data_IF_661759784071
#
_entry.id   IF_661759784071
#
_cell.length_a   1.000
_cell.length_b   1.000
_cell.length_c   1.000
_cell.angle_alpha   90.00
_cell.angle_beta   90.00
_cell.angle_gamma   90.00
#
_symmetry.space_group_name_H-M   'P 1'
#
loop_
_entity.id
_entity.type
_entity.pdbx_description
1 polymer ?
#
# COMPACT_ATOMS: atom_id res chain seq x y z
N UNK A 1 -11.65 -14.13 -22.91
CA UNK A 1 -11.08 -14.55 -22.29
C UNK A 1 -11.37 -14.45 -20.47
N UNK A 2 -11.22 -15.08 -19.30
CA UNK A 2 -11.86 -14.99 -18.54
C UNK A 2 -11.22 -13.73 -17.50
N UNK A 3 -11.73 -13.10 -16.37
CA UNK A 3 -10.98 -12.29 -15.42
C UNK A 3 -10.03 -12.79 -14.46
N UNK A 4 -8.97 -11.86 -14.92
CA UNK A 4 -7.55 -12.28 -14.29
C UNK A 4 -7.47 -11.38 -13.06
N UNK A 5 -7.07 -12.26 -12.01
CA UNK A 5 -7.03 -11.53 -10.51
C UNK A 5 -5.55 -11.86 -10.18
N UNK A 6 -4.43 -11.03 -10.04
CA UNK A 6 -3.55 -11.29 -9.31
C UNK A 6 -2.96 -10.63 -8.08
N UNK A 7 -3.19 -11.55 -7.03
CA UNK A 7 -3.01 -11.13 -5.43
C UNK A 7 -1.33 -11.08 -5.20
N UNK A 8 -1.13 -9.78 -4.85
CA UNK A 8 0.28 -9.64 -4.61
C UNK A 8 0.35 -9.38 -2.74
N UNK A 9 1.30 -9.24 -2.37
CA UNK A 9 1.77 -9.41 -1.33
C UNK A 9 3.35 -9.13 -0.38
N UNK A 10 3.91 -9.07 0.42
CA UNK A 10 4.73 -9.05 0.76
C UNK A 10 5.19 -9.63 1.98
N UNK A 11 6.22 -10.36 2.87
CA UNK A 11 6.36 -10.83 4.25
C UNK A 11 7.71 -10.75 4.69
N UNK A 12 7.35 -10.48 6.21
CA UNK A 12 8.88 -10.58 6.86
C UNK A 12 8.59 -10.95 7.97
N UNK A 13 8.67 -12.17 8.54
CA UNK A 13 8.57 -12.92 10.05
C UNK A 13 9.25 -13.11 10.55
N UNK A 14 9.82 -12.12 11.67
CA UNK A 14 11.08 -12.30 12.26
C UNK A 14 10.46 -13.48 13.61
N UNK A 15 11.69 -14.35 13.88
CA UNK A 15 11.52 -15.94 15.15
C UNK A 15 11.17 -15.52 16.33
N UNK A 16 9.88 -14.63 16.20
CA UNK A 16 9.70 -14.54 17.57
C UNK A 16 7.97 -14.88 17.68
N UNK A 17 7.63 -14.54 19.16
CA UNK A 17 6.16 -15.00 19.12
C UNK A 17 5.35 -14.52 17.77
N UNK A 18 4.96 -12.87 17.99
CA UNK A 18 4.73 -12.27 16.74
C UNK A 18 5.09 -12.98 15.74
N UNK A 19 6.35 -12.80 15.64
CA UNK A 19 6.25 -13.18 13.69
C UNK A 19 5.68 -14.61 13.43
N UNK A 20 5.76 -15.90 14.49
CA UNK A 20 5.38 -17.19 14.16
C UNK A 20 3.60 -17.12 14.09
N UNK A 21 3.36 -16.54 15.34
CA UNK A 21 1.55 -16.12 15.17
C UNK A 21 1.34 -15.73 13.58
N UNK A 22 1.82 -14.38 13.15
CA UNK A 22 1.25 -13.73 11.68
C UNK A 22 1.97 -14.57 10.48
N UNK A 23 3.22 -15.04 10.83
CA UNK A 23 3.76 -16.49 9.45
C UNK A 23 2.22 -17.37 10.05
N UNK A 24 1.35 -17.81 10.88
CA UNK A 24 0.83 -18.69 11.08
C UNK A 24 -0.87 -18.42 10.27
N UNK A 25 -0.79 -17.71 10.70
CA UNK A 25 -1.94 -16.68 9.88
C UNK A 25 -1.39 -16.52 8.05
N UNK A 26 -0.69 -16.06 7.90
CA UNK A 26 -0.53 -15.57 6.40
C UNK A 26 -0.23 -17.14 5.73
N UNK A 27 0.16 -18.51 6.14
CA UNK A 27 -0.03 -19.81 5.89
C UNK A 27 -1.24 -20.27 5.76
N UNK A 28 -2.41 -20.04 6.17
CA UNK A 28 -4.02 -19.67 6.07
C UNK A 28 -3.60 -18.99 4.82
N UNK A 29 -3.69 -17.77 5.08
CA UNK A 29 -4.14 -17.28 3.57
C UNK A 29 -3.84 -17.87 2.34
N UNK A 30 -2.33 -17.84 2.35
CA UNK A 30 -2.07 -18.74 0.90
C UNK A 30 -2.60 -19.71 0.55
N UNK A 31 -3.17 -20.81 1.73
CA UNK A 31 -3.69 -21.49 1.27
C UNK A 31 -5.13 -21.60 0.60
N UNK A 32 -5.96 -20.92 1.17
CA UNK A 32 -6.94 -20.36 0.93
C UNK A 32 -7.38 -19.56 -0.12
N UNK A 33 -5.85 -18.95 -0.74
CA UNK A 33 -5.85 -18.34 -1.99
C UNK A 33 -6.45 -19.30 -2.85
N UNK A 34 -4.84 -20.48 -3.24
CA UNK A 34 -4.56 -21.33 -3.99
C UNK A 34 -6.05 -21.80 -4.09
N UNK A 35 -6.27 -22.44 -2.78
CA UNK A 35 -7.78 -22.94 -2.95
C UNK A 35 -8.77 -22.71 -4.33
N UNK A 36 -8.23 -21.20 -4.32
CA UNK A 36 -9.62 -20.70 -4.78
C UNK A 36 -9.11 -20.27 -6.34
N UNK A 37 -8.23 -20.62 -6.64
CA UNK A 37 -7.06 -20.78 -7.62
C UNK A 37 -6.82 -19.22 -7.99
N UNK A 38 -6.12 -18.10 -7.20
CA UNK A 38 -5.88 -17.16 -7.17
C UNK A 38 -4.55 -16.92 -7.92
N UNK A 39 -3.93 -16.19 -8.62
CA UNK A 39 -2.31 -16.10 -8.52
C UNK A 39 -2.34 -15.47 -7.62
N UNK A 40 -1.10 -15.93 -7.01
CA UNK A 40 -0.57 -15.37 -5.45
C UNK A 40 1.08 -15.04 -6.11
N UNK A 41 1.43 -13.70 -5.75
CA UNK A 41 2.63 -13.43 -5.46
C UNK A 41 3.10 -12.71 -4.69
N UNK A 42 4.40 -12.94 -3.85
CA UNK A 42 4.99 -13.25 -3.15
C UNK A 42 6.37 -12.62 -2.78
N UNK A 43 6.95 -11.33 -2.52
CA UNK A 43 8.26 -11.04 -1.77
C UNK A 43 8.43 -11.12 -0.57
N UNK A 44 9.72 -12.18 0.08
CA UNK A 44 9.98 -12.39 1.30
C UNK A 44 11.41 -11.68 1.44
N UNK A 45 11.23 -10.78 2.74
CA UNK A 45 12.00 -10.38 3.29
C UNK A 45 13.27 -11.13 3.66
N UNK A 46 13.09 -12.60 3.85
CA UNK A 46 14.22 -13.28 4.59
C UNK A 46 13.89 -14.12 5.63
N UNK A 47 11.92 -14.30 5.83
CA UNK A 47 11.46 -15.17 6.71
C UNK A 47 12.24 -16.41 6.66
N UNK A 48 12.12 -16.86 8.30
CA UNK A 48 12.88 -18.30 8.41
C UNK A 48 14.32 -18.33 7.63
N UNK A 49 15.18 -17.22 7.10
CA UNK A 49 16.52 -18.02 6.07
C UNK A 49 16.25 -18.11 5.05
N UNK A 50 14.91 -17.51 4.59
CA UNK A 50 14.48 -17.84 3.23
C UNK A 50 13.71 -19.28 2.97
N UNK A 51 13.46 -20.33 4.29
CA UNK A 51 13.38 -21.17 3.80
C UNK A 51 11.25 -21.30 3.84
N UNK A 52 10.68 -19.86 4.14
CA UNK A 52 8.93 -19.91 4.02
C UNK A 52 9.18 -19.79 2.74
N UNK A 53 10.40 -19.23 1.94
CA UNK A 53 9.90 -19.21 0.34
C UNK A 53 9.87 -20.58 -0.54
N UNK A 54 10.23 -21.79 0.39
CA UNK A 54 10.39 -22.91 -0.17
C UNK A 54 8.79 -23.56 0.22
N UNK A 55 8.20 -23.08 1.46
CA UNK A 55 7.05 -23.40 2.02
C UNK A 55 5.75 -22.88 0.99
N UNK A 56 6.02 -21.70 0.87
CA UNK A 56 4.87 -20.91 0.13
C UNK A 56 5.20 -21.94 -1.54
N UNK A 57 6.22 -21.40 -2.03
CA UNK A 57 6.06 -22.58 -3.59
C UNK A 57 5.22 -23.76 -3.33
N UNK A 58 5.58 -25.15 -2.18
CA UNK A 58 4.87 -25.83 -2.05
C UNK A 58 3.06 -25.90 -2.36
N UNK A 59 2.85 -24.45 -1.87
CA UNK A 59 1.11 -24.05 -1.96
C UNK A 59 0.71 -23.69 -3.26
N UNK A 60 2.16 -23.65 -4.24
CA UNK A 60 1.55 -23.21 -5.11
C UNK A 60 1.56 -21.44 -5.66
N UNK A 61 2.19 -21.06 -4.94
CA UNK A 61 2.40 -19.47 -4.64
C UNK A 61 3.38 -19.32 -5.42
N UNK A 62 3.62 -18.15 -6.57
CA UNK A 62 5.07 -17.77 -7.00
C UNK A 62 5.58 -16.62 -5.66
N UNK A 63 6.35 -17.25 -4.90
CA UNK A 63 7.15 -16.67 -3.99
C UNK A 63 8.52 -16.11 -4.23
N UNK A 64 9.22 -14.91 -4.09
CA UNK A 64 10.95 -14.67 -4.54
C UNK A 64 11.20 -13.82 -3.45
N UNK A 65 12.45 -13.83 -2.87
CA UNK A 65 13.53 -13.18 -2.06
C UNK A 65 13.34 -11.94 -2.76
N UNK A 66 13.22 -10.60 -1.37
CA UNK A 66 13.17 -9.71 -2.22
C UNK A 66 15.03 -9.11 -2.29
N UNK A 67 15.02 -8.47 -3.39
CA UNK A 67 15.87 -8.18 -3.92
C UNK A 67 16.56 -7.07 -3.47
N UNK A 68 15.72 -6.18 -3.04
CA UNK A 68 16.15 -4.53 -2.60
C UNK A 68 15.33 -4.23 -1.40
N UNK A 69 16.03 -4.12 -0.11
CA UNK A 69 15.39 -3.72 1.52
C UNK A 69 14.41 -2.91 1.15
N UNK A 70 13.04 -3.11 1.79
CA UNK A 70 12.61 -1.65 2.12
C UNK A 70 10.70 -1.76 1.76
N UNK A 71 10.20 -1.36 3.05
CA UNK A 71 8.37 -2.22 2.42
C UNK A 71 7.95 -1.78 0.81
N UNK A 72 9.15 -0.27 0.46
CA UNK A 72 8.19 -0.12 -0.68
C UNK A 72 9.01 -0.64 -1.83
N UNK A 73 10.35 -0.86 -1.77
CA UNK A 73 11.12 -1.58 -2.58
C UNK A 73 10.57 -3.48 -3.01
N UNK A 74 10.07 -3.79 -1.65
CA UNK A 74 9.57 -5.06 -1.93
C UNK A 74 8.08 -5.27 -3.04
N UNK A 75 7.16 -3.89 -2.77
CA UNK A 75 5.63 -4.23 -2.83
C UNK A 75 5.86 -3.62 -4.24
N UNK A 76 6.78 -2.47 -4.54
CA UNK A 76 7.13 -2.86 -6.50
C UNK A 76 7.70 -4.12 -6.94
N UNK A 77 8.28 -4.78 -6.23
CA UNK A 77 9.19 -5.81 -6.65
C UNK A 77 7.25 -6.87 -6.74
N UNK A 78 7.06 -7.28 -6.11
CA UNK A 78 5.58 -8.09 -6.06
C UNK A 78 4.36 -7.66 -6.91
N UNK A 79 4.73 -6.42 -7.67
CA UNK A 79 3.85 -5.69 -8.55
C UNK A 79 4.25 -5.96 -9.78
N UNK A 80 5.63 -5.69 -9.92
CA UNK A 80 6.09 -5.77 -11.16
C UNK A 80 6.50 -7.84 -11.43
N UNK A 81 6.35 -8.49 -10.58
CA UNK A 81 6.32 -9.84 -10.96
C UNK A 81 4.57 -10.09 -11.20
N UNK A 82 3.55 -9.70 -10.95
CA UNK A 82 2.27 -9.40 -11.26
C UNK A 82 1.97 -9.20 -12.75
N UNK A 83 2.95 -7.93 -13.06
CA UNK A 83 2.17 -7.45 -14.17
C UNK A 83 2.69 -8.62 -15.47
N UNK A 84 3.61 -8.74 -15.27
CA UNK A 84 4.15 -10.23 -16.20
C UNK A 84 3.32 -11.33 -16.35
N UNK A 85 2.03 -11.61 -15.89
CA UNK A 85 1.36 -12.20 -16.18
C UNK A 85 -0.04 -11.52 -16.74
N UNK A 86 0.48 -10.04 -16.66
CA UNK A 86 -0.75 -9.46 -17.75
C UNK A 86 -2.03 -9.51 -17.07
N UNK A 87 -2.43 -9.75 -15.64
CA UNK A 87 -3.58 -9.94 -15.02
C UNK A 87 -4.74 -8.58 -15.49
N UNK A 88 -6.21 -8.98 -15.27
CA UNK A 88 -6.88 -7.64 -15.47
C UNK A 88 -6.63 -6.45 -14.25
N UNK A 89 -6.85 -7.28 -13.00
CA UNK A 89 -6.94 -6.52 -11.46
C UNK A 89 -5.92 -6.90 -10.25
N UNK A 90 -5.18 -5.85 -10.21
CA UNK A 90 -4.57 -6.41 -9.08
C UNK A 90 -4.91 -6.16 -7.55
N UNK A 91 -4.67 -7.42 -6.77
CA UNK A 91 -5.09 -7.11 -5.42
C UNK A 91 -3.85 -6.80 -3.98
N UNK A 92 -3.34 -5.96 -3.81
CA UNK A 92 -2.58 -5.66 -2.34
C UNK A 92 -3.63 -6.40 -1.39
N UNK A 93 -2.96 -6.85 -0.35
CA UNK A 93 -3.50 -7.16 0.84
C UNK A 93 -2.27 -7.41 1.71
N UNK A 94 -2.60 -7.56 2.82
CA UNK A 94 -1.24 -8.22 4.16
C UNK A 94 -1.96 -9.33 4.48
N UNK A 95 -1.06 -10.65 4.12
CA UNK A 95 -1.70 -12.14 3.88
C UNK A 95 -2.20 -12.18 5.48
N UNK A 96 -1.77 -11.56 6.49
CA UNK A 96 -2.42 -11.52 7.75
C UNK A 96 -4.32 -11.63 8.07
N UNK A 97 -5.07 -10.51 7.13
CA UNK A 97 -5.83 -10.61 6.80
C UNK A 97 -6.79 -12.07 6.18
N UNK A 98 -6.64 -12.85 6.53
CA UNK A 98 -7.35 -14.35 6.25
C UNK A 98 -8.94 -14.31 6.09
N UNK A 99 -9.36 -13.50 6.30
CA UNK A 99 -10.85 -13.30 6.60
C UNK A 99 -11.43 -12.10 5.15
N UNK A 100 -10.25 -11.38 4.81
CA UNK A 100 -10.72 -10.79 3.46
C UNK A 100 -10.97 -11.86 2.20
N UNK A 101 -10.38 -13.17 2.06
CA UNK A 101 -10.21 -13.71 1.12
C UNK A 101 -11.89 -14.08 0.72
N UNK A 102 -12.80 -14.20 1.61
CA UNK A 102 -14.29 -14.32 1.28
C UNK A 102 -14.79 -13.06 0.67
N UNK A 103 -14.21 -12.41 0.61
CA UNK A 103 -14.51 -10.96 0.30
C UNK A 103 -13.93 -10.66 -1.23
N UNK A 104 -13.09 -11.18 -1.81
CA UNK A 104 -12.26 -11.03 -2.85
C UNK A 104 -13.38 -10.87 -4.27
N UNK A 105 -14.26 -12.22 -4.25
CA UNK A 105 -15.21 -12.06 -5.41
C UNK A 105 -16.13 -10.59 -5.66
N UNK A 106 -16.43 -10.45 -4.37
CA UNK A 106 -17.35 -9.01 -4.69
C UNK A 106 -17.00 -8.11 -4.91
N UNK A 107 -15.54 -7.75 -4.28
CA UNK A 107 -14.49 -6.71 -4.26
C UNK A 107 -14.46 -6.59 -6.00
N UNK A 108 -13.68 -7.90 -7.07
CA UNK A 108 -13.74 -8.09 -8.20
C UNK A 108 -14.84 -7.84 -8.73
N UNK A 109 -16.05 -7.95 -8.22
CA UNK A 109 -17.67 -8.03 -9.13
C UNK A 109 -17.95 -6.82 -9.08
N UNK A 110 -17.64 -6.14 -7.69
CA UNK A 110 -18.23 -4.38 -7.96
C UNK A 110 -16.75 -3.62 -8.40
N UNK A 111 -15.76 -3.46 -8.70
CA UNK A 111 -14.82 -2.76 -9.34
C UNK A 111 -15.13 -2.91 -10.73
N UNK A 112 -15.50 -4.41 -11.25
CA UNK A 112 -15.65 -4.57 -12.84
C UNK A 112 -17.03 -3.90 -13.01
N UNK A 113 -18.10 -4.02 -12.51
CA UNK A 113 -19.37 -3.42 -12.75
C UNK A 113 -19.63 -1.93 -12.57
N UNK A 114 -18.76 -1.50 -11.62
CA UNK A 114 -18.54 0.25 -11.68
C UNK A 114 -17.62 0.94 -12.71
N UNK A 115 -16.77 0.19 -13.41
CA UNK A 115 -16.28 0.74 -14.32
C UNK A 115 -15.17 1.64 -13.76
N UNK A 116 -14.69 0.77 -12.33
CA UNK A 116 -13.63 1.62 -11.32
C UNK A 116 -12.42 1.37 -11.43
N UNK A 117 -11.33 2.19 -11.52
CA UNK A 117 -10.25 2.38 -11.80
C UNK A 117 -9.43 1.01 -10.48
N UNK A 118 -9.62 1.93 -9.07
CA UNK A 118 -9.40 1.40 -8.12
C UNK A 118 -10.25 1.37 -6.96
N UNK A 119 -10.47 0.27 -6.39
CA UNK A 119 -11.24 0.16 -5.51
C UNK A 119 -11.02 -0.06 -3.89
N UNK A 120 -11.33 0.65 -2.70
CA UNK A 120 -10.24 1.03 -1.51
C UNK A 120 -11.48 -0.05 -0.54
N UNK A 121 -11.79 -1.42 -0.35
CA UNK A 121 -12.74 -1.93 0.30
C UNK A 121 -12.59 -0.72 2.14
N UNK A 122 -13.72 -0.51 2.67
CA UNK A 122 -14.08 -0.68 3.59
C UNK A 122 -14.48 -1.07 4.94
N UNK A 123 -14.13 -1.38 6.12
CA UNK A 123 -14.40 -2.04 6.96
C UNK A 123 -15.98 -1.53 7.78
N UNK A 124 -16.66 -2.62 8.02
CA UNK A 124 -17.79 -2.37 8.55
C UNK A 124 -17.70 -2.19 10.11
N UNK A 125 -16.81 -1.98 10.69
CA UNK A 125 -16.08 -1.76 11.77
C UNK A 125 -15.50 -1.80 12.32
N UNK A 126 -14.89 -0.98 13.20
CA UNK A 126 -13.67 -1.17 13.98
C UNK A 126 -13.31 -1.73 15.15
N UNK A 127 -14.57 -2.36 16.35
CA UNK A 127 -15.00 -2.93 17.45
C UNK A 127 -14.05 -3.64 18.01
N UNK A 128 -13.40 -4.51 16.93
CA UNK A 128 -12.33 -5.58 17.19
C UNK A 128 -10.89 -5.49 17.02
N UNK A 129 -10.51 -4.23 16.81
CA UNK A 129 -9.41 -4.18 17.36
C UNK A 129 -9.07 -3.29 18.36
N UNK A 130 -7.61 -3.22 19.03
CA UNK A 130 -7.28 -2.19 19.97
C UNK A 130 -8.10 -1.07 19.92
N UNK A 131 -8.51 -0.03 21.06
CA UNK A 131 -9.32 0.85 21.02
C UNK A 131 -8.36 1.94 20.63
N UNK A 132 -6.80 2.21 20.49
CA UNK A 132 -6.49 3.28 20.28
C UNK A 132 -5.84 3.42 19.05
N UNK A 133 -5.96 1.93 18.26
CA UNK A 133 -6.06 1.50 16.84
C UNK A 133 -6.97 2.04 15.63
N UNK A 134 -8.37 2.02 16.89
CA UNK A 134 -9.40 2.62 16.43
C UNK A 134 -9.54 4.02 16.28
N UNK A 135 -9.12 4.65 17.31
CA UNK A 135 -9.10 6.06 17.02
C UNK A 135 -8.13 6.62 16.32
N UNK A 136 -6.17 5.91 16.27
CA UNK A 136 -5.65 6.32 15.27
C UNK A 136 -6.29 6.43 13.34
N UNK A 137 -6.93 5.30 13.40
CA UNK A 137 -7.10 4.80 11.73
C UNK A 137 -8.56 5.93 11.62
N UNK A 138 -9.36 6.31 12.65
CA UNK A 138 -10.46 7.00 12.35
C UNK A 138 -9.97 8.26 11.64
N UNK A 139 -9.23 8.55 12.65
CA UNK A 139 -8.54 10.15 12.78
C UNK A 139 -7.42 9.86 11.29
N UNK A 140 -6.60 9.14 10.86
CA UNK A 140 -5.95 8.96 9.82
C UNK A 140 -7.06 8.99 8.25
N UNK A 141 -8.36 8.23 8.24
CA UNK A 141 -9.33 8.16 7.19
C UNK A 141 -9.60 9.83 7.70
N UNK A 142 -10.09 11.03 8.36
CA UNK A 142 -10.67 12.22 8.55
C UNK A 142 -9.67 13.03 7.56
N UNK A 143 -7.91 12.81 8.01
CA UNK A 143 -6.92 13.35 7.65
C UNK A 143 -7.12 13.39 6.04
N UNK A 144 -7.07 11.96 5.64
CA UNK A 144 -7.49 11.48 4.27
C UNK A 144 -8.39 12.36 3.32
N UNK A 145 -9.60 12.61 4.00
CA UNK A 145 -10.84 13.40 3.57
C UNK A 145 -10.51 14.50 3.58
N UNK A 146 -10.08 14.90 4.33
CA UNK A 146 -9.66 16.85 5.23
C UNK A 146 -8.62 17.37 3.57
N UNK A 147 -7.93 16.35 3.54
CA UNK A 147 -6.91 16.58 2.32
C UNK A 147 -7.82 16.26 0.71
N UNK A 148 -8.81 16.20 0.66
CA UNK A 148 -9.58 16.34 -0.11
C UNK A 148 -9.60 15.11 -1.07
N UNK A 149 -8.84 13.86 -0.53
CA UNK A 149 -9.46 12.50 -1.60
C UNK A 149 -10.25 11.44 -1.33
N UNK A 150 -11.46 12.03 -1.87
CA UNK A 150 -12.55 11.49 -1.67
C UNK A 150 -13.02 10.28 -2.88
N UNK A 151 -13.09 8.88 -2.77
CA UNK A 151 -14.28 8.54 -3.19
C UNK A 151 -15.60 8.77 -4.38
N UNK A 152 -15.39 8.14 -5.14
CA UNK A 152 -16.69 8.97 -6.11
C UNK A 152 -18.02 8.98 -5.44
N UNK A 153 -18.76 10.03 -5.91
CA UNK A 153 -19.81 10.72 -5.10
C UNK A 153 -19.42 10.96 -3.44
N UNK A 154 -18.20 11.75 -3.43
CA UNK A 154 -18.09 12.28 -2.34
C UNK A 154 -18.15 11.19 -0.59
N UNK A 155 -17.54 10.31 -1.07
CA UNK A 155 -17.50 9.49 -0.18
C UNK A 155 -15.96 9.34 0.56
N UNK A 156 -15.76 9.12 2.12
CA UNK A 156 -14.72 8.97 2.42
C UNK A 156 -13.97 7.53 2.21
N UNK A 157 -12.96 7.37 2.20
CA UNK A 157 -12.29 6.15 2.12
C UNK A 157 -11.76 5.78 3.10
N UNK A 158 -11.85 4.68 3.43
CA UNK A 158 -10.75 3.75 4.47
C UNK A 158 -9.03 3.50 4.34
N UNK A 159 -8.44 4.87 3.85
CA UNK A 159 -7.26 4.38 3.98
C UNK A 159 -6.20 3.94 4.94
N UNK A 160 -6.88 3.48 5.89
CA UNK A 160 -5.85 2.56 7.14
C UNK A 160 -6.65 0.96 7.28
N UNK A 161 -7.44 0.77 6.14
CA UNK A 161 -7.47 -1.18 6.29
C UNK A 161 -6.80 -1.22 5.68
N UNK A 162 -5.74 -0.85 4.45
CA UNK A 162 -4.48 -1.21 4.09
C UNK A 162 -4.78 -1.90 2.44
N UNK A 163 -5.84 -3.11 1.94
CA UNK A 163 -6.12 -4.10 0.96
C UNK A 163 -6.35 -2.75 -0.27
N UNK A 164 -5.78 -2.77 -1.70
CA UNK A 164 -6.18 -1.73 -2.44
C UNK A 164 -6.32 -2.99 -3.74
N UNK A 165 -7.41 -3.41 -4.82
CA UNK A 165 -7.98 -3.39 -5.80
C UNK A 165 -8.06 -2.34 -6.16
N UNK A 166 -7.24 -2.82 -7.88
CA UNK A 166 -6.95 -1.72 -8.97
C UNK A 166 -6.86 -2.71 -10.45
N UNK A 167 -7.36 -2.06 -11.48
CA UNK A 167 -7.35 -2.19 -12.88
C UNK A 167 -5.98 -2.49 -13.35
N UNK A 168 -5.36 -3.51 -13.75
CA UNK A 168 -3.88 -3.37 -14.08
C UNK A 168 -2.90 -2.35 -14.77
N UNK A 169 -4.23 -1.15 -15.80
CA UNK A 169 -4.39 0.09 -16.82
C UNK A 169 -3.34 1.53 -15.99
N UNK A 170 -4.06 1.25 -14.19
CA UNK A 170 -3.27 1.88 -13.48
C UNK A 170 -2.01 1.68 -12.35
N UNK A 171 -1.83 0.67 -12.62
CA UNK A 171 -0.36 0.19 -12.13
C UNK A 171 0.76 1.18 -11.80
N UNK A 172 0.84 2.22 -13.01
CA UNK A 172 1.77 2.99 -12.93
C UNK A 172 2.01 3.79 -12.56
N UNK A 173 0.61 4.68 -11.24
CA UNK A 173 0.79 5.29 -10.02
C UNK A 173 0.96 4.33 -9.11
N UNK A 174 1.15 2.82 -9.00
CA UNK A 174 1.60 2.29 -8.07
C UNK A 174 3.48 2.11 -7.90
N UNK A 175 4.02 2.23 -9.20
CA UNK A 175 5.07 2.09 -9.74
C UNK A 175 6.10 3.37 -9.57
N UNK A 176 5.12 4.51 -9.66
CA UNK A 176 5.98 5.84 -9.47
C UNK A 176 6.51 6.34 -8.75
N UNK A 177 5.92 5.91 -7.51
CA UNK A 177 7.18 6.22 -6.29
C UNK A 177 8.38 5.25 -6.11
N UNK A 178 9.03 4.46 -7.54
CA UNK A 178 9.95 4.13 -7.07
C UNK A 178 10.98 4.62 -8.16
N UNK A 179 9.86 5.90 -8.78
CA UNK A 179 11.41 6.83 -9.84
C UNK A 179 12.15 7.28 -8.82
N UNK A 180 13.36 7.49 -9.50
CA UNK A 180 14.61 8.48 -8.67
C UNK A 180 14.24 10.13 -8.73
N UNK A 181 12.89 10.66 -9.54
CA UNK A 181 12.77 11.68 -9.14
C UNK A 181 11.99 12.34 -8.30
N UNK A 182 10.94 10.87 -7.47
CA UNK A 182 9.90 11.43 -6.55
C UNK A 182 10.91 11.85 -5.36
N UNK A 183 12.10 11.04 -4.85
CA UNK A 183 12.88 11.71 -4.00
C UNK A 183 13.19 12.92 -3.90
N UNK A 184 13.44 13.72 -5.17
CA UNK A 184 13.77 15.10 -5.67
C UNK A 184 13.00 15.74 -5.39
N UNK A 185 11.66 15.40 -5.69
CA UNK A 185 10.58 16.55 -5.82
C UNK A 185 9.99 16.38 -4.50
N UNK A 186 10.01 15.50 -3.64
CA UNK A 186 9.87 15.40 -2.31
C UNK A 186 10.58 15.80 -1.22
N UNK A 187 12.22 16.39 -1.42
CA UNK A 187 12.95 17.08 -0.35
C UNK A 187 12.38 18.53 -1.53
N UNK A 188 12.46 18.91 -2.59
CA UNK A 188 11.91 20.16 -2.85
C UNK A 188 11.10 20.45 -2.56
N UNK A 189 9.54 19.99 -2.14
CA UNK A 189 8.58 20.19 -1.25
C UNK A 189 9.17 20.45 0.42
N UNK A 190 9.97 19.90 0.74
CA UNK A 190 9.98 19.82 1.96
C UNK A 190 11.57 21.64 1.91
N UNK A 191 11.96 21.78 1.64
CA UNK A 191 13.26 22.95 1.41
C UNK A 191 11.98 23.75 1.13
N UNK A 192 10.95 23.83 -0.12
CA UNK A 192 9.75 25.44 -0.11
C UNK A 192 9.22 25.56 1.03
N UNK A 193 8.22 24.61 1.73
CA UNK A 193 7.89 24.85 2.54
C UNK A 193 8.81 25.32 4.01
N UNK A 194 10.16 24.88 4.06
CA UNK A 194 11.36 25.46 5.45
C UNK A 194 11.82 26.62 4.60
N UNK A 195 11.91 27.13 3.64
CA UNK A 195 12.36 28.79 2.89
C UNK A 195 10.98 29.66 3.43
N UNK A 196 9.98 28.94 2.84
CA UNK A 196 8.69 30.40 3.49
C UNK A 196 8.69 30.19 5.13
N UNK A 197 9.34 29.49 5.93
CA UNK A 197 8.97 29.30 7.08
C UNK A 197 10.07 30.38 7.84
N UNK A 198 11.04 30.15 7.17
CA UNK A 198 12.26 30.31 7.78
C UNK A 198 12.95 31.29 7.14
N UNK A 199 12.58 31.95 6.49
CA UNK A 199 13.33 33.15 5.21
C UNK A 199 14.81 32.76 4.71
N UNK A 200 15.65 31.70 4.37
CA UNK A 200 16.59 31.35 4.65
C UNK A 200 16.76 30.37 3.69
N UNK A 201 17.66 30.87 2.42
CA UNK A 201 17.85 29.37 1.64
C UNK A 201 18.93 28.68 1.69
N UNK A 202 18.67 27.35 1.11
CA UNK A 202 19.42 25.95 1.54
C UNK A 202 20.54 25.78 0.66
N UNK A 203 21.40 25.87 1.26
CA UNK A 203 22.83 25.37 0.55
C UNK A 203 22.98 24.04 -0.68
N UNK A 204 23.52 24.33 -1.57
CA UNK A 204 23.88 22.63 -2.05
C UNK A 204 23.96 21.62 -1.43
N UNK A 205 24.77 21.59 -0.22
CA UNK A 205 25.06 20.52 0.77
C UNK A 205 23.72 20.24 1.55
N UNK A 206 23.09 20.89 2.05
CA UNK A 206 21.82 21.12 2.71
C UNK A 206 20.41 20.02 1.37
N UNK A 207 20.61 20.93 0.09
CA UNK A 207 19.87 20.57 -0.41
C UNK A 207 20.07 18.65 -1.02
N UNK A 208 21.30 18.26 -0.72
CA UNK A 208 21.97 17.19 -1.24
C UNK A 208 21.41 16.28 -0.15
N UNK A 209 21.63 16.37 0.94
CA UNK A 209 21.06 15.62 2.25
C UNK A 209 19.40 15.56 2.10
N UNK A 210 18.96 16.64 1.68
CA UNK A 210 17.94 16.26 1.99
C UNK A 210 17.42 15.70 0.94
N UNK A 211 17.94 15.45 -0.29
CA UNK A 211 17.68 14.61 -1.21
C UNK A 211 17.60 13.09 -0.88
N UNK A 212 18.51 12.88 0.00
CA UNK A 212 19.13 11.38 0.36
C UNK A 212 18.42 10.97 1.93
N UNK A 213 17.78 12.00 2.16
CA UNK A 213 16.59 12.02 3.36
C UNK A 213 15.36 11.38 2.94
N UNK A 214 14.74 12.07 1.65
CA UNK A 214 13.75 11.99 0.94
C UNK A 214 13.39 10.10 0.42
N UNK A 215 14.90 10.12 0.11
CA UNK A 215 15.24 8.60 -0.41
C UNK A 215 14.87 7.83 0.74
N UNK A 216 15.61 7.99 1.55
CA UNK A 216 15.47 6.90 2.99
C UNK A 216 14.26 6.98 3.48
N UNK A 217 13.50 7.93 3.51
CA UNK A 217 12.36 7.99 3.74
C UNK A 217 11.21 6.87 2.84
N UNK A 218 11.64 7.21 1.64
CA UNK A 218 10.48 6.55 0.44
C UNK A 218 10.24 4.97 0.26
N UNK A 219 12.05 4.87 0.42
CA UNK A 219 12.49 3.62 0.67
C UNK A 219 11.84 2.76 2.15
N UNK A 220 11.99 3.64 3.15
CA UNK A 220 11.65 2.54 4.53
C UNK A 220 9.77 2.26 4.64
N UNK A 221 9.18 3.57 4.05
CA UNK A 221 7.62 3.42 4.66
C UNK A 221 6.50 3.44 3.95
N UNK A 222 5.65 2.73 4.14
CA UNK A 222 4.46 2.30 3.64
C UNK A 222 3.69 3.56 2.73
N UNK A 223 4.84 3.95 1.62
CA UNK A 223 3.91 4.97 0.83
C UNK A 223 3.35 4.48 -0.60
N UNK A 224 3.67 3.62 -0.65
CA UNK A 224 2.65 2.32 -2.01
C UNK A 224 1.74 2.37 -1.56
N UNK A 225 0.84 2.39 -0.80
CA UNK A 225 -0.78 1.92 -0.58
C UNK A 225 -1.43 3.19 -0.53
N UNK A 226 -1.16 4.33 0.28
CA UNK A 226 -2.34 5.18 -0.03
C UNK A 226 -1.77 6.53 -0.90
N UNK A 227 -0.38 6.82 -1.31
CA UNK A 227 -0.54 8.27 -2.06
C UNK A 227 -0.69 7.52 -3.70
N UNK A 228 -0.24 6.47 -4.02
CA UNK A 228 -1.25 5.96 -5.41
C UNK A 228 -3.13 6.38 -5.44
N UNK A 229 -3.10 5.95 -4.47
CA UNK A 229 -4.84 6.44 -4.25
C UNK A 229 -5.15 7.54 -4.49
N UNK A 230 -4.90 8.45 -3.48
CA UNK A 230 -4.81 9.97 -3.62
C UNK A 230 -4.16 10.51 -4.62
N UNK A 231 -3.53 10.19 -5.68
CA UNK A 231 -2.89 9.94 -7.11
C UNK A 231 -3.73 10.11 -8.04
N UNK A 232 -4.50 8.63 -7.99
CA UNK A 232 -5.52 8.18 -8.71
C UNK A 232 -6.90 9.47 -8.54
N UNK A 233 -7.26 9.84 -7.32
CA UNK A 233 -8.33 10.85 -6.84
C UNK A 233 -8.02 12.23 -7.80
N UNK A 234 -6.74 12.56 -7.64
CA UNK A 234 -6.33 14.17 -8.26
C UNK A 234 -6.11 14.36 -9.62
N UNK A 235 -5.96 12.97 -10.06
CA UNK A 235 -5.85 12.50 -11.75
C UNK A 235 -7.26 12.53 -12.31
N UNK A 236 -8.25 12.44 -11.92
CA UNK A 236 -9.64 11.84 -11.84
C UNK A 236 -9.81 10.41 -12.16
N UNK A 237 -9.52 9.35 -11.49
CA UNK A 237 -9.19 8.38 -11.98
C UNK A 237 -10.58 7.77 -11.11
N UNK A 238 -11.38 7.05 -11.38
CA UNK A 238 -12.91 6.20 -10.74
C UNK A 238 -12.51 5.69 -9.15
N UNK A 239 -11.88 6.10 -7.96
CA UNK A 239 -11.60 5.45 -6.90
C UNK A 239 -12.98 5.61 -6.51
N UNK A 240 -12.93 3.94 -5.96
CA UNK A 240 -14.35 3.89 -5.38
C UNK A 240 -14.35 3.29 -4.02
N UNK A 241 -14.88 3.19 -2.99
CA UNK A 241 -15.00 2.40 -1.84
C UNK A 241 -15.80 1.57 -1.78
N UNK A 242 -15.68 0.29 -1.02
CA UNK A 242 -16.86 -0.82 -0.67
C UNK A 242 -16.80 -1.50 0.54
N UNK A 243 -17.69 -1.30 1.29
CA UNK A 243 -17.87 -2.40 2.67
C UNK A 243 -17.86 -3.60 2.60
N UNK A 244 -16.52 -4.32 3.21
CA UNK A 244 -16.61 -5.82 3.00
C UNK A 244 -16.35 -6.19 4.58
N UNK A 245 -17.63 -7.70 4.39
CA UNK A 245 -17.34 -8.50 5.20
C UNK A 245 -15.79 -9.09 6.12
N UNK A 246 -15.30 -8.05 6.71
CA UNK A 246 -13.68 -8.48 6.60
C UNK A 246 -14.09 -8.39 8.54
N UNK A 247 -13.55 -9.52 9.39
CA UNK A 247 -13.74 -9.88 10.65
C UNK A 247 -11.91 -9.80 11.55
N UNK A 248 -11.72 -9.16 11.98
CA UNK A 248 -9.94 -8.92 12.46
C UNK A 248 -9.81 -10.12 13.25
N UNK A 249 -8.41 -10.53 13.21
CA UNK A 249 -8.39 -12.25 14.43
C UNK A 249 -8.20 -11.27 15.33
N UNK A 250 -9.15 -12.67 16.39
CA UNK A 250 -9.32 -12.27 17.88
C UNK A 250 -7.46 -12.70 18.73
N UNK A 251 -6.69 -13.69 18.00
CA UNK A 251 -5.59 -13.81 18.25
C UNK A 251 -4.19 -12.85 18.34
N UNK A 252 -4.64 -11.93 16.87
CA UNK A 252 -3.94 -10.58 16.43
C UNK A 252 -4.91 -9.51 17.52
N UNK A 253 -5.76 -9.10 17.95
CA UNK A 253 -6.17 -8.35 19.15
C UNK A 253 -5.58 -8.33 20.08
N UNK A 254 -5.83 -9.83 20.52
CA UNK A 254 -4.99 -10.07 22.13
C UNK A 254 -3.45 -10.21 22.18
N UNK A 255 -2.92 -10.14 20.81
CA UNK A 255 -1.66 -10.21 20.98
C UNK A 255 -1.11 -8.63 21.02
N UNK A 256 -1.95 -7.96 20.28
CA UNK A 256 -1.54 -6.02 20.48
C UNK A 256 -1.56 -5.82 21.49
N UNK A 257 -3.09 -6.25 22.02
CA UNK A 257 -3.41 -5.30 23.40
C UNK A 257 -2.36 -5.87 24.07
N UNK A 258 -1.49 -7.08 24.43
CA UNK A 258 -0.60 -7.20 25.14
C UNK A 258 0.49 -6.14 25.16
N UNK A 259 0.83 -5.87 23.81
CA UNK A 259 2.11 -5.30 22.98
C UNK A 259 1.40 -3.52 23.23
N UNK A 260 0.69 -2.64 23.86
CA UNK A 260 0.68 -1.69 23.12
C UNK A 260 1.30 -0.44 22.80
N UNK A 261 2.63 -0.64 23.86
CA UNK A 261 3.58 0.80 23.84
C UNK A 261 3.81 0.58 22.20
N UNK A 262 4.35 -0.70 21.83
CA UNK A 262 5.20 -1.02 20.30
C UNK A 262 3.77 -0.92 19.36
N UNK A 263 2.75 -1.48 19.53
CA UNK A 263 1.96 -1.05 18.51
C UNK A 263 1.33 0.84 18.60
N UNK A 264 1.11 1.12 19.61
CA UNK A 264 0.74 2.80 19.62
C UNK A 264 1.88 3.42 19.26
N UNK A 265 3.07 3.35 18.78
CA UNK A 265 4.22 4.10 18.74
C UNK A 265 4.45 3.77 17.15
N UNK A 266 4.04 2.61 16.68
CA UNK A 266 3.56 2.53 15.62
C UNK A 266 2.69 3.37 14.46
N UNK A 267 1.72 2.92 15.41
CA UNK A 267 0.15 4.09 14.70
C UNK A 267 0.51 5.14 14.70
N UNK A 268 1.48 5.69 15.78
CA UNK A 268 1.25 7.53 16.30
C UNK A 268 2.97 7.77 14.66
N UNK A 269 4.09 6.83 14.41
CA UNK A 269 4.34 7.32 13.29
C UNK A 269 3.75 7.50 12.40
N UNK A 270 2.94 6.32 11.67
CA UNK A 270 2.13 6.09 10.80
C UNK A 270 1.38 7.76 10.53
N UNK A 271 0.51 8.05 11.54
CA UNK A 271 -0.34 9.34 11.61
C UNK A 271 0.82 10.28 11.25
N UNK A 272 2.08 10.44 12.14
CA UNK A 272 2.81 11.54 11.71
C UNK A 272 3.28 11.53 10.41
N UNK A 273 3.49 10.82 9.55
CA UNK A 273 3.31 10.91 7.99
C UNK A 273 2.81 11.30 7.07
N UNK A 274 1.31 11.13 7.86
CA UNK A 274 0.36 11.40 6.73
C UNK A 274 0.08 12.65 6.33
N UNK A 275 0.58 13.69 7.06
CA UNK A 275 0.30 15.08 6.49
C UNK A 275 1.62 15.84 5.94
N UNK A 276 2.44 14.90 5.52
CA UNK A 276 3.76 14.93 4.58
C UNK A 276 3.26 14.13 3.34
N UNK A 277 3.09 12.99 3.53
CA UNK A 277 2.81 11.98 2.23
C UNK A 277 1.55 12.60 1.66
N UNK A 278 0.10 12.98 2.39
CA UNK A 278 -1.21 13.81 1.30
C UNK A 278 -0.99 15.02 0.75
N UNK A 279 0.08 15.91 1.45
CA UNK A 279 0.41 17.40 1.43
C UNK A 279 1.85 17.23 -0.04
N UNK A 280 2.06 16.11 0.06
CA UNK A 280 3.58 15.70 -1.19
C UNK A 280 2.37 15.52 -2.23
N UNK A 281 1.63 14.76 -2.05
CA UNK A 281 0.43 14.09 -3.25
C UNK A 281 0.08 15.30 -3.82
N UNK A 282 -0.69 16.15 -3.30
CA UNK A 282 -0.97 17.48 -3.41
C UNK A 282 -0.36 18.34 -4.09
N UNK A 283 0.98 18.41 -3.59
CA UNK A 283 1.88 19.71 -4.00
C UNK A 283 2.41 19.26 -4.99
N UNK A 284 2.65 18.41 -5.58
CA UNK A 284 2.98 17.63 -7.15
C UNK A 284 1.96 17.65 -8.00
N UNK A 285 0.57 17.24 -7.63
CA UNK A 285 -0.59 17.80 -8.54
C UNK A 285 -0.68 19.34 -8.84
N UNK A 286 -1.06 19.96 -7.78
CA UNK A 286 -0.70 21.67 -7.86
C UNK A 286 -0.32 21.89 -9.39
N UNK A 287 1.54 21.68 -8.50
CA UNK A 287 2.54 22.62 -8.91
C UNK A 287 2.45 21.73 -10.74
N UNK A 288 1.55 20.69 -11.06
CA UNK A 288 1.58 19.93 -12.66
C UNK A 288 2.58 19.27 -13.11
N UNK A 289 3.81 19.42 -11.95
CA UNK A 289 5.09 17.90 -12.05
C UNK A 289 4.75 16.26 -12.10
N UNK A 290 3.35 15.99 -11.50
CA UNK A 290 3.00 14.71 -11.84
C UNK A 290 2.38 14.83 -12.60
N UNK A 291 1.97 15.44 -13.53
CA UNK A 291 1.23 14.76 -15.12
C UNK A 291 2.34 14.69 -15.97
N UNK A 292 3.59 15.42 -15.92
CA UNK A 292 4.62 14.33 -16.63
C UNK A 292 4.95 13.37 -16.29
N UNK A 293 5.47 12.48 -15.17
CA UNK A 293 5.56 11.54 -14.63
C UNK A 293 4.90 10.56 -14.74
N UNK A 294 3.44 10.45 -14.34
CA UNK A 294 2.39 9.89 -14.54
C UNK A 294 1.80 9.75 -16.07
N UNK A 295 2.34 10.52 -17.04
CA UNK A 295 1.84 10.43 -18.30
C UNK A 295 3.19 9.41 -18.42
N UNK A 296 4.11 9.70 -17.90
CA UNK A 296 5.36 8.32 -18.45
C UNK A 296 4.92 6.74 -18.02
N UNK A 297 4.41 7.09 -17.01
CA UNK A 297 3.66 5.26 -16.24
C UNK A 297 2.77 5.23 -16.47
N UNK A 298 1.99 5.88 -17.09
CA UNK A 298 0.39 5.11 -17.26
C UNK A 298 0.59 5.01 -18.89
N UNK A 299 0.87 6.00 -19.66
CA UNK A 299 0.82 5.56 -21.51
C UNK A 299 2.05 4.95 -21.93
N UNK A 300 2.94 4.80 -21.17
CA UNK A 300 4.37 3.92 -21.53
C UNK A 300 3.97 2.43 -22.15
N UNK A 301 3.69 1.87 -23.12
CA UNK A 301 3.77 0.29 -23.11
C UNK A 301 4.81 -0.28 -22.85
N UNK A 302 6.08 0.71 -22.84
CA UNK A 302 6.93 -0.64 -23.22
C UNK A 302 7.14 -0.86 -21.46
N UNK A 303 6.48 -0.48 -20.40
CA UNK A 303 6.55 -0.90 -18.89
C UNK A 303 5.83 -2.18 -18.69
N UNK A 304 4.84 -2.69 -19.65
CA UNK A 304 4.13 -4.25 -20.06
C UNK A 304 4.95 -4.66 -20.51
N UNK A 305 5.98 -4.70 -21.40
CA UNK A 305 6.75 -5.80 -22.19
C UNK A 305 8.00 -5.94 -21.30
#
# INVERSE_FOLDING_TARGET
>A
MGLRLAVITTTFYPSTKEGNLRKGLARKFFLDMVNKDYEVFVVDGGTDDGRFIDELKSFGVQAFPETQRGLGNSRREALTHALATRPNYILWTEPEKVDLVRSIPFMVETISLREADCLVPSRNTLSKYPLVQQCLETIGNQLHTDYGYWAVGEKPIDAFFGPRLWESTVSGAFQLFGDSEIPKLLAEMRMERAESNYKSEFSDAEKSREIQRAEADLSRTDHMIQMPVCLLVLQRYTVISCPVNYEHSIEQTRFEQTNKSVFNTKMVRQLSALDEQFGFVRWVSENGKIRQLVKRYLFDENIIQ
#
